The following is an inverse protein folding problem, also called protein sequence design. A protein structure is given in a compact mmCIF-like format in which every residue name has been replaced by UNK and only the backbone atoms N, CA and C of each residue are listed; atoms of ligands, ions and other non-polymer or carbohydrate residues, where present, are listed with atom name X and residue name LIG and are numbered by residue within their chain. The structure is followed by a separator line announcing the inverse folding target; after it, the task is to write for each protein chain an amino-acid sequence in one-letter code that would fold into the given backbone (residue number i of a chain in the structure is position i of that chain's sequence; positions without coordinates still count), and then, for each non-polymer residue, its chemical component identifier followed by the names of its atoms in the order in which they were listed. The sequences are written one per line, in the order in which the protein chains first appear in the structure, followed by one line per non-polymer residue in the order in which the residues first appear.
data_IF_029629843139
#
_entry.id   IF_029629843139
#
_cell.length_a   1.000
_cell.length_b   1.000
_cell.length_c   1.000
_cell.angle_alpha   90.00
_cell.angle_beta   90.00
_cell.angle_gamma   90.00
#
_symmetry.space_group_name_H-M   'P 1'
#
loop_
_entity.id
_entity.type
_entity.pdbx_description
1 polymer ?
#
# COMPACT_ATOMS: atom_id res chain seq x y z
N UNK A 1 2.72 -12.72 12.97
CA UNK A 1 2.57 -12.84 14.70
C UNK A 1 1.21 -12.24 14.94
N UNK A 2 0.29 -13.02 15.29
CA UNK A 2 -0.81 -12.68 15.48
C UNK A 2 -0.94 -12.82 17.28
N UNK A 3 -1.75 -11.85 17.86
CA UNK A 3 -1.33 -11.88 19.44
C UNK A 3 -3.22 -11.41 20.07
N UNK A 4 -3.88 -12.03 20.56
CA UNK A 4 -5.00 -11.48 21.54
C UNK A 4 -4.38 -10.38 22.60
N UNK A 5 -5.12 -8.83 23.05
CA UNK A 5 -4.50 -8.31 23.88
C UNK A 5 -6.13 -7.97 24.20
N UNK A 6 -6.07 -7.77 26.07
CA UNK A 6 -7.26 -7.00 26.30
C UNK A 6 -8.51 -5.84 25.73
N UNK A 7 -7.73 -5.26 24.84
CA UNK A 7 -8.41 -4.57 23.96
C UNK A 7 -8.95 -5.00 22.99
N UNK A 8 -8.36 -6.28 22.28
CA UNK A 8 -9.06 -6.87 21.05
C UNK A 8 -7.65 -7.65 20.79
N UNK A 9 -8.36 -8.70 19.16
CA UNK A 9 -7.30 -9.18 18.52
C UNK A 9 -5.83 -8.32 17.55
N UNK A 10 -5.02 -8.67 17.55
CA UNK A 10 -3.64 -7.77 16.79
C UNK A 10 -2.87 -8.51 15.97
N UNK A 11 -3.06 -8.82 15.06
CA UNK A 11 -1.55 -9.29 14.12
C UNK A 11 -0.59 -8.17 13.65
N UNK A 12 0.28 -8.24 13.79
CA UNK A 12 1.73 -8.12 13.45
C UNK A 12 1.84 -9.10 12.00
N UNK A 13 1.51 -8.05 10.65
CA UNK A 13 1.94 -8.66 9.54
C UNK A 13 3.03 -8.60 8.91
N UNK A 14 3.43 -9.68 8.00
CA UNK A 14 4.91 -8.90 7.13
C UNK A 14 4.90 -7.94 6.04
N UNK A 15 5.59 -7.32 6.19
CA UNK A 15 5.81 -6.51 5.35
C UNK A 15 5.26 -7.07 3.62
N UNK A 16 4.54 -5.98 3.17
CA UNK A 16 3.00 -6.05 2.10
C UNK A 16 1.65 -7.17 2.45
N UNK A 17 1.83 -7.36 3.77
CA UNK A 17 0.30 -7.77 4.12
C UNK A 17 -0.66 -6.84 5.08
N UNK A 18 -1.54 -6.43 5.16
CA UNK A 18 -2.78 -5.70 5.92
C UNK A 18 -3.73 -6.30 6.43
N UNK A 19 -4.80 -5.77 7.37
CA UNK A 19 -5.65 -6.06 7.66
C UNK A 19 -5.63 -6.86 9.35
N UNK A 20 -6.96 -7.14 9.91
CA UNK A 20 -6.88 -7.70 11.55
C UNK A 20 -6.42 -9.35 11.78
N UNK A 21 -6.05 -9.50 10.39
CA UNK A 21 -5.82 -10.96 10.50
C UNK A 21 -4.64 -10.85 9.55
N UNK A 22 -4.03 -10.04 8.45
CA UNK A 22 -2.81 -9.99 8.02
C UNK A 22 -3.34 -10.96 6.13
N UNK A 23 -4.79 -11.29 6.15
CA UNK A 23 -5.12 -11.76 5.17
C UNK A 23 -5.18 -11.03 3.61
N UNK A 24 -5.29 -9.54 3.69
CA UNK A 24 -5.05 -8.63 2.88
C UNK A 24 -4.30 -8.23 2.70
N UNK A 25 -3.36 -8.61 1.12
CA UNK A 25 -2.25 -7.74 0.36
C UNK A 25 -2.29 -6.26 0.74
N UNK A 26 -1.34 -5.46 1.40
CA UNK A 26 -0.81 -4.88 1.33
C UNK A 26 -1.51 -3.83 -0.14
N UNK A 27 -2.49 -3.06 -0.33
CA UNK A 27 -2.18 -2.44 -1.59
C UNK A 27 -2.62 -0.78 -1.02
N UNK A 28 -0.54 -0.37 -1.85
CA UNK A 28 -0.46 0.70 -1.18
C UNK A 28 -1.00 1.83 -2.65
N UNK A 29 -1.91 1.22 -3.68
CA UNK A 29 -2.39 1.89 -4.31
C UNK A 29 -4.27 1.81 -4.05
N UNK A 30 -4.39 1.64 -3.20
CA UNK A 30 -5.75 1.64 -2.97
C UNK A 30 -6.31 3.04 -2.67
N UNK A 31 -5.47 3.83 -2.16
CA UNK A 31 -5.46 5.15 -2.12
C UNK A 31 -5.77 6.40 -3.04
N UNK A 32 -5.19 5.75 -4.32
CA UNK A 32 -4.66 6.29 -5.46
C UNK A 32 -3.57 7.58 -5.44
N UNK A 33 -2.41 7.22 -4.74
CA UNK A 33 -1.36 8.16 -3.99
C UNK A 33 -1.23 9.00 -6.09
N UNK A 34 -1.24 7.83 -7.46
CA UNK A 34 -0.99 8.82 -8.54
C UNK A 34 -1.83 9.77 -9.31
N UNK A 35 -1.51 10.78 -9.10
CA UNK A 35 -2.50 11.64 -9.91
C UNK A 35 -2.49 11.70 -11.35
N UNK A 36 -1.45 11.92 -12.26
CA UNK A 36 -1.51 11.60 -13.72
C UNK A 36 -0.92 10.33 -13.70
N UNK A 37 -1.33 8.93 -13.79
CA UNK A 37 -0.21 8.14 -13.62
C UNK A 37 -1.21 6.87 -12.94
N UNK A 38 -0.23 5.81 -13.80
CA UNK A 38 -0.75 4.28 -13.19
C UNK A 38 0.05 4.04 -12.09
N UNK A 39 -0.58 3.60 -10.92
CA UNK A 39 0.04 3.04 -9.85
C UNK A 39 0.44 1.68 -9.81
N UNK A 40 1.28 1.48 -9.33
CA UNK A 40 1.88 0.11 -9.59
C UNK A 40 2.27 -0.15 -8.10
N UNK A 41 1.60 -1.43 -7.67
CA UNK A 41 1.61 -1.88 -6.30
C UNK A 41 2.63 -2.88 -6.32
N UNK A 42 3.43 -2.40 -5.36
CA UNK A 42 4.99 -3.56 -4.84
C UNK A 42 4.85 -3.91 -3.57
N UNK A 43 5.67 -5.18 -3.26
CA UNK A 43 5.33 -6.27 -2.45
C UNK A 43 6.12 -4.88 -1.11
N UNK A 44 6.98 -4.59 -1.46
CA UNK A 44 7.30 -3.42 -0.53
C UNK A 44 7.65 -1.85 -0.70
N UNK A 45 6.94 -1.34 -1.91
CA UNK A 45 6.85 -0.24 -2.34
C UNK A 45 5.46 0.20 -3.18
N UNK A 46 5.03 1.07 -3.25
CA UNK A 46 4.46 1.40 -4.52
C UNK A 46 4.93 2.31 -5.51
N UNK A 47 4.72 1.99 -6.87
CA UNK A 47 5.27 3.15 -8.17
C UNK A 47 4.33 4.12 -8.70
N UNK A 48 4.47 5.11 -9.27
CA UNK A 48 3.59 5.28 -9.90
C UNK A 48 4.57 5.46 -11.42
N UNK A 49 3.65 5.39 -12.41
CA UNK A 49 4.07 5.03 -13.72
C UNK A 49 3.27 6.42 -14.26
N UNK A 50 4.14 7.66 -14.49
CA UNK A 50 3.36 9.00 -14.82
C UNK A 50 3.34 8.92 -16.62
N UNK A 51 2.12 9.40 -16.81
CA UNK A 51 1.55 9.59 -17.99
C UNK A 51 3.08 10.99 -18.65
N UNK A 52 3.09 10.93 -19.87
CA UNK A 52 4.08 12.21 -21.18
C UNK A 52 3.29 13.21 -20.32
N UNK A 53 4.72 13.78 -20.03
CA UNK A 53 4.70 15.10 -19.10
C UNK A 53 4.81 15.60 -18.39
N UNK A 54 4.05 14.00 -17.38
CA UNK A 54 4.25 14.62 -15.65
C UNK A 54 5.29 13.84 -14.90
N UNK A 55 5.72 14.32 -13.78
CA UNK A 55 6.29 13.68 -12.94
C UNK A 55 6.48 13.53 -11.97
N UNK A 56 7.57 13.62 -10.84
CA UNK A 56 7.49 13.28 -9.60
C UNK A 56 6.90 11.71 -8.75
N UNK A 57 7.37 11.50 -7.60
CA UNK A 57 6.59 10.41 -6.97
C UNK A 57 5.14 9.88 -6.64
N UNK A 58 4.23 11.04 -7.08
CA UNK A 58 2.60 10.78 -7.41
C UNK A 58 2.10 11.24 -8.61
N UNK A 59 3.63 11.24 -9.90
CA UNK A 59 3.17 12.27 -10.94
C UNK A 59 2.12 13.37 -10.61
N UNK A 60 1.83 14.10 -10.04
CA UNK A 60 1.52 15.54 -9.90
C UNK A 60 1.89 16.57 -10.47
N UNK A 61 3.30 16.56 -10.80
CA UNK A 61 3.97 18.33 -11.05
C UNK A 61 3.94 17.35 -12.83
#
# INVERSE_FOLDING_TARGET
MCSTNIAGYTCACDPGYEGTNCDTLLNRCSKQPCVHGRCVNGATQFSCVCNTGYEGPTCSQ
#
